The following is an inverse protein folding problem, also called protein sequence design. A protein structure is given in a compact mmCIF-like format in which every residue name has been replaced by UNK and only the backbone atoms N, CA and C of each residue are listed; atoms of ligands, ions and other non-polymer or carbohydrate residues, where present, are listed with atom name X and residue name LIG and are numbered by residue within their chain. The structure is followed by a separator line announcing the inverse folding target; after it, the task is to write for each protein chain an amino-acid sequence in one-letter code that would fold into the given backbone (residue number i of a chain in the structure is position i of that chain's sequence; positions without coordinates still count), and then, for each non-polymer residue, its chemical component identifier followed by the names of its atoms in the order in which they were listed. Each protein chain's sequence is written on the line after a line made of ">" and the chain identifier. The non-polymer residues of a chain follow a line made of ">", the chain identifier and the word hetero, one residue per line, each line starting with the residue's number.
data_IF_247566064424
#
_entry.id   IF_247566064424
#
_cell.length_a   1.000
_cell.length_b   1.000
_cell.length_c   1.000
_cell.angle_alpha   90.00
_cell.angle_beta   90.00
_cell.angle_gamma   90.00
#
_symmetry.space_group_name_H-M   'P 1'
#
loop_
_entity.id
_entity.type
_entity.pdbx_description
1 polymer ?
#
# COMPACT_ATOMS: atom_id res chain seq x y z
N UNK A 1 8.78 7.98 18.61
CA UNK A 1 7.91 7.47 19.55
C UNK A 1 8.62 5.89 20.17
N UNK A 2 9.26 5.12 19.24
CA UNK A 2 9.27 3.78 19.55
C UNK A 2 10.65 3.27 20.51
N UNK A 3 11.16 4.70 21.12
CA UNK A 3 12.36 4.89 22.12
C UNK A 3 11.65 4.38 23.30
N UNK A 4 10.62 4.89 23.54
CA UNK A 4 9.53 5.42 24.72
C UNK A 4 9.23 3.97 25.07
N UNK A 5 9.04 2.91 24.11
CA UNK A 5 8.30 1.37 24.21
C UNK A 5 9.20 0.53 24.33
N UNK A 6 10.51 0.97 24.65
CA UNK A 6 12.10 0.22 25.26
C UNK A 6 12.12 -0.52 23.95
N UNK A 7 12.01 -0.73 22.65
CA UNK A 7 12.48 -1.62 21.76
C UNK A 7 13.53 -1.31 20.89
N UNK A 8 14.75 -1.49 21.13
CA UNK A 8 15.96 -1.32 20.36
C UNK A 8 16.43 -2.13 19.03
N UNK A 9 15.05 -2.97 18.50
CA UNK A 9 15.56 -3.46 17.74
C UNK A 9 15.07 -2.43 16.13
N UNK A 10 14.62 -1.46 16.52
CA UNK A 10 14.36 -0.92 15.30
C UNK A 10 15.10 0.35 14.73
N UNK A 11 15.72 0.13 13.74
CA UNK A 11 16.21 1.32 12.86
C UNK A 11 15.61 2.13 11.81
N UNK A 12 16.26 2.72 11.77
CA UNK A 12 15.50 4.34 11.02
C UNK A 12 16.57 4.71 10.40
N UNK A 13 16.23 4.53 8.75
CA UNK A 13 16.93 5.39 7.63
C UNK A 13 16.13 6.53 6.61
N UNK A 14 16.76 7.53 6.52
CA UNK A 14 16.06 8.61 5.15
C UNK A 14 16.58 7.52 4.05
N UNK A 15 15.74 7.04 3.12
CA UNK A 15 15.86 6.72 2.07
C UNK A 15 14.92 7.26 0.85
N UNK A 16 15.05 7.38 -0.17
CA UNK A 16 13.91 7.28 -1.52
C UNK A 16 13.79 5.82 -1.85
N UNK A 17 12.35 5.13 -2.11
CA UNK A 17 12.04 4.38 -1.91
C UNK A 17 11.75 3.90 -3.40
N UNK A 18 11.99 5.18 -4.34
CA UNK A 18 12.43 5.08 -5.66
C UNK A 18 13.36 4.65 -6.25
N UNK A 19 14.73 4.83 -5.40
CA UNK A 19 16.16 4.67 -6.46
C UNK A 19 17.07 4.23 -5.12
N UNK A 20 16.69 3.93 -3.79
CA UNK A 20 18.05 3.89 -2.61
C UNK A 20 18.04 1.93 -2.90
N UNK A 21 19.01 1.83 -2.15
CA UNK A 21 18.96 0.36 -2.14
C UNK A 21 18.52 0.01 -0.48
N UNK A 22 18.00 -1.16 -0.52
CA UNK A 22 17.41 -1.89 0.25
C UNK A 22 18.09 -3.39 0.70
N UNK A 23 17.98 -3.37 2.54
CA UNK A 23 18.54 -4.80 2.10
C UNK A 23 17.21 -5.74 2.10
N UNK A 24 17.72 -7.39 0.97
CA UNK A 24 16.93 -8.32 1.48
C UNK A 24 16.09 -8.78 2.44
N UNK A 25 14.78 -8.76 2.11
CA UNK A 25 13.78 -8.48 3.02
C UNK A 25 12.75 -10.06 2.88
N UNK A 26 12.44 -10.70 4.08
CA UNK A 26 11.32 -11.64 4.00
C UNK A 26 10.12 -11.26 4.12
N UNK A 27 9.57 -9.86 4.59
CA UNK A 27 8.41 -9.10 4.76
C UNK A 27 8.88 -7.78 3.89
N UNK A 28 8.22 -6.64 3.47
CA UNK A 28 8.19 -5.61 3.04
C UNK A 28 6.79 -4.90 3.13
N UNK A 29 6.04 -3.90 4.27
CA UNK A 29 5.60 -3.06 4.08
C UNK A 29 5.65 -2.05 3.50
N UNK A 30 4.52 -1.32 2.70
CA UNK A 30 4.72 -0.10 1.42
C UNK A 30 3.10 0.28 2.19
N UNK A 31 3.23 1.72 2.79
CA UNK A 31 2.47 2.68 3.19
C UNK A 31 2.57 3.54 2.42
N UNK A 32 1.80 3.57 1.16
CA UNK A 32 2.21 4.32 0.01
C UNK A 32 2.08 6.20 -0.05
N UNK A 33 2.61 6.93 -0.09
CA UNK A 33 2.25 7.94 -0.68
C UNK A 33 0.89 7.97 -1.42
N UNK A 34 -0.35 9.00 -0.88
CA UNK A 34 -1.82 8.72 -1.65
C UNK A 34 -2.32 10.06 -1.76
N UNK A 35 -3.38 10.50 -2.24
CA UNK A 35 -3.62 11.63 -2.38
C UNK A 35 -4.78 11.26 -0.97
N UNK A 36 -5.03 10.43 -0.27
CA UNK A 36 -5.58 10.39 0.82
C UNK A 36 -7.18 10.86 0.96
N UNK A 37 -7.70 10.12 0.42
CA UNK A 37 -9.53 10.73 0.03
C UNK A 37 -10.20 9.83 0.81
N UNK A 38 -9.46 8.56 1.64
CA UNK A 38 -10.16 7.81 2.69
C UNK A 38 -10.56 8.79 3.57
N UNK A 39 -9.58 9.57 3.81
CA UNK A 39 -9.57 9.79 5.23
C UNK A 39 -9.54 11.69 5.95
N UNK A 40 -10.45 12.18 4.77
CA UNK A 40 -11.24 13.31 4.30
C UNK A 40 -12.17 13.84 5.71
N UNK A 41 -12.47 13.11 6.61
CA UNK A 41 -13.04 13.08 7.67
C UNK A 41 -12.11 13.62 9.00
N UNK A 42 -10.47 13.26 8.83
CA UNK A 42 -9.68 13.40 9.92
C UNK A 42 -8.99 14.87 9.02
N UNK A 43 -8.94 14.56 8.26
CA UNK A 43 -7.97 15.90 7.12
C UNK A 43 -8.91 16.77 6.31
N UNK A 44 -9.97 17.61 6.89
CA UNK A 44 -10.76 17.70 5.56
C UNK A 44 -10.37 18.73 4.55
N UNK A 45 -9.64 19.65 5.38
CA UNK A 45 -8.62 20.56 4.21
C UNK A 45 -7.86 19.47 3.10
N UNK A 46 -7.66 18.35 2.68
CA UNK A 46 -7.69 17.57 1.63
C UNK A 46 -8.28 17.72 0.30
N UNK A 47 -9.91 17.86 0.47
CA UNK A 47 -10.94 18.66 -0.32
C UNK A 47 -10.48 19.45 -1.23
N UNK A 48 -10.09 20.75 -0.62
CA UNK A 48 -9.40 22.12 -0.84
C UNK A 48 -8.12 22.36 -2.00
N UNK A 49 -7.24 20.82 -1.23
CA UNK A 49 -5.80 20.98 -1.94
C UNK A 49 -5.56 19.83 -3.04
N UNK A 50 -6.72 18.67 -3.35
CA UNK A 50 -6.51 17.61 -3.98
C UNK A 50 -7.16 18.46 -5.55
N UNK A 51 -6.38 17.69 -6.92
CA UNK A 51 -7.30 17.76 -8.17
C UNK A 51 -6.67 16.62 -8.74
N UNK A 52 -7.87 16.18 -9.78
CA UNK A 52 -7.98 14.97 -10.34
C UNK A 52 -6.63 14.29 -11.29
N UNK A 53 -5.36 15.31 -11.37
CA UNK A 53 -4.28 15.33 -12.02
C UNK A 53 -3.38 14.73 -10.71
N UNK A 54 -3.58 14.78 -9.63
CA UNK A 54 -2.84 14.25 -8.41
C UNK A 54 -2.85 13.20 -8.25
N UNK A 55 -4.07 12.17 -8.55
CA UNK A 55 -4.26 10.60 -8.27
C UNK A 55 -3.36 10.20 -9.42
N UNK A 56 -3.18 10.67 -10.81
CA UNK A 56 -2.34 9.76 -11.89
C UNK A 56 -0.74 10.08 -11.26
N UNK A 57 -0.46 11.59 -10.81
CA UNK A 57 1.16 11.47 -10.05
C UNK A 57 1.15 10.68 -9.05
N UNK A 58 0.38 10.42 -8.50
CA UNK A 58 0.25 9.70 -7.05
C UNK A 58 -0.07 7.97 -7.66
N UNK A 59 -0.56 7.46 -8.24
CA UNK A 59 -0.34 6.20 -9.49
C UNK A 59 0.46 6.22 -9.85
N UNK A 60 1.32 6.67 -10.52
CA UNK A 60 2.59 7.00 -11.15
C UNK A 60 3.74 6.37 -9.66
N UNK A 61 4.19 7.27 -8.76
CA UNK A 61 5.12 7.32 -7.81
C UNK A 61 4.92 6.17 -7.22
N UNK A 62 3.85 5.44 -6.47
CA UNK A 62 2.82 4.50 -6.17
C UNK A 62 3.21 2.75 -6.86
N UNK A 63 3.29 3.08 -8.03
CA UNK A 63 3.94 2.33 -9.48
C UNK A 63 5.40 1.62 -9.01
N UNK A 64 6.31 3.24 -9.07
CA UNK A 64 7.55 3.30 -9.08
C UNK A 64 8.60 2.61 -7.56
N UNK A 65 7.29 3.00 -6.56
CA UNK A 65 7.82 2.57 -5.59
C UNK A 65 7.68 0.73 -5.48
N UNK A 66 6.35 0.67 -5.86
CA UNK A 66 5.93 -0.94 -5.49
C UNK A 66 7.10 -1.58 -6.18
N UNK A 67 7.39 -1.38 -7.55
CA UNK A 67 8.00 -2.03 -8.23
C UNK A 67 9.82 -1.86 -8.12
N UNK A 68 10.30 -1.12 -7.47
CA UNK A 68 11.49 -0.85 -7.02
C UNK A 68 11.69 -1.26 -5.30
N UNK A 69 10.92 -1.52 -4.69
CA UNK A 69 10.95 -2.36 -3.57
C UNK A 69 10.52 -3.42 -3.64
N UNK A 70 9.97 -3.77 -4.66
CA UNK A 70 9.88 -5.65 -4.81
C UNK A 70 11.27 -6.25 -4.59
N UNK A 71 12.05 -5.72 -5.55
CA UNK A 71 13.30 -6.18 -5.79
C UNK A 71 14.17 -6.71 -4.65
N UNK A 72 14.08 -6.09 -3.45
CA UNK A 72 14.48 -6.22 -2.36
C UNK A 72 13.30 -7.78 -1.60
N UNK A 73 12.80 -8.14 -2.17
CA UNK A 73 11.91 -8.83 -1.17
C UNK A 73 12.45 -10.24 -1.60
N UNK A 74 12.84 -11.48 -0.97
CA UNK A 74 13.01 -12.65 -0.73
C UNK A 74 12.02 -13.30 -1.99
N UNK A 75 12.64 -14.70 -2.62
CA UNK A 75 11.76 -15.95 -2.95
C UNK A 75 11.30 -16.45 -1.71
N UNK A 76 9.74 -16.23 -2.21
CA UNK A 76 9.28 -16.96 -0.83
C UNK A 76 8.59 -15.78 0.25
N UNK A 77 9.23 -14.34 0.01
CA UNK A 77 8.80 -13.51 0.63
C UNK A 77 7.34 -12.70 0.69
N UNK A 78 7.01 -12.15 1.38
CA UNK A 78 5.55 -11.38 1.32
C UNK A 78 5.78 -9.74 1.45
N UNK A 79 5.26 -9.22 0.31
CA UNK A 79 5.01 -7.91 0.34
C UNK A 79 3.49 -7.41 0.22
N UNK A 80 3.18 -6.31 1.55
CA UNK A 80 1.90 -6.10 1.59
C UNK A 80 1.87 -4.20 1.40
N UNK A 81 0.82 -3.91 -0.23
CA UNK A 81 1.03 -2.70 -0.22
C UNK A 81 -0.51 -2.11 0.29
N UNK A 82 -0.34 -0.68 0.54
CA UNK A 82 -1.63 -0.02 1.15
C UNK A 82 -1.47 1.35 1.06
N UNK A 83 -2.65 1.87 0.92
CA UNK A 83 -2.94 3.38 0.75
C UNK A 83 -4.05 4.03 1.65
N UNK A 84 -4.22 4.81 1.88
CA UNK A 84 -5.37 5.37 2.51
C UNK A 84 -6.18 6.39 1.42
N UNK A 85 -6.41 5.92 0.14
CA UNK A 85 -7.06 6.52 -0.75
C UNK A 85 -7.69 5.70 -1.22
N UNK A 86 -9.27 6.38 -1.59
CA UNK A 86 -10.10 5.63 -2.58
C UNK A 86 -10.69 5.51 -3.55
N UNK A 87 -9.29 6.05 -4.33
CA UNK A 87 -9.08 5.75 -5.92
C UNK A 87 -8.98 4.78 -6.55
N UNK A 88 -9.35 4.40 -7.11
CA UNK A 88 -9.14 2.91 -8.06
C UNK A 88 -7.46 3.31 -8.70
N UNK A 89 -7.26 3.82 -8.90
CA UNK A 89 -6.09 4.12 -10.04
C UNK A 89 -4.83 4.09 -9.03
N UNK A 90 -4.78 4.42 -7.55
CA UNK A 90 -3.77 4.38 -6.37
C UNK A 90 -3.59 3.24 -6.05
N UNK A 91 -5.03 2.17 -6.50
CA UNK A 91 -5.29 1.07 -5.31
C UNK A 91 -5.27 -0.47 -6.31
N UNK A 92 -6.39 -0.95 -7.04
CA UNK A 92 -6.06 -1.69 -7.60
C UNK A 92 -5.39 -1.89 -9.03
N UNK A 93 -5.57 -0.63 -9.77
CA UNK A 93 -5.01 -0.30 -10.83
C UNK A 93 -3.40 -0.63 -10.89
N UNK A 94 -2.67 0.30 -9.81
CA UNK A 94 -1.40 0.13 -9.50
C UNK A 94 -0.70 -1.47 -9.12
N UNK A 95 -1.57 -2.50 -8.59
CA UNK A 95 -1.30 -3.23 -8.42
C UNK A 95 -1.82 -4.65 -9.58
N UNK A 96 -2.47 -4.31 -10.33
CA UNK A 96 -2.75 -5.35 -11.86
C UNK A 96 -1.48 -4.67 -12.67
N UNK A 97 -1.36 -3.48 -12.73
CA UNK A 97 -0.29 -3.29 -13.73
C UNK A 97 1.21 -3.84 -13.09
N UNK A 98 1.39 -3.89 -12.03
CA UNK A 98 2.38 -4.21 -11.50
C UNK A 98 2.36 -5.87 -11.25
N UNK A 99 2.05 -6.13 -11.37
CA UNK A 99 1.18 -8.02 -11.10
C UNK A 99 1.35 -8.67 -12.96
N UNK A 100 0.81 -7.76 -13.69
CA UNK A 100 1.40 -7.97 -15.49
C UNK A 100 2.89 -7.77 -15.96
N UNK A 101 3.46 -6.90 -15.10
CA UNK A 101 5.10 -6.85 -15.35
C UNK A 101 5.62 -7.75 -14.61
N UNK A 102 5.28 -8.00 -13.40
CA UNK A 102 6.37 -9.12 -12.27
C UNK A 102 5.65 -10.36 -12.29
N UNK A 103 5.50 -10.95 -13.55
CA UNK A 103 4.75 -12.26 -13.29
C UNK A 103 4.97 -13.88 -12.09
N UNK A 104 6.76 -13.04 -11.42
CA UNK A 104 6.77 -13.73 -10.53
C UNK A 104 6.51 -13.57 -9.22
N UNK A 105 5.59 -12.78 -9.08
CA UNK A 105 4.83 -12.23 -7.83
C UNK A 105 3.03 -12.73 -8.25
N UNK A 106 2.42 -13.22 -6.86
CA UNK A 106 1.36 -13.72 -6.97
C UNK A 106 0.25 -13.02 -5.53
N UNK A 107 -1.24 -12.81 -6.10
CA UNK A 107 -2.03 -12.28 -4.67
C UNK A 107 -1.76 -13.27 -3.58
N UNK A 108 -2.05 -12.73 -2.52
CA UNK A 108 -2.28 -13.98 -1.38
C UNK A 108 -3.71 -13.31 -0.82
N UNK A 109 -4.66 -14.36 -1.13
CA UNK A 109 -6.16 -13.62 -0.38
C UNK A 109 -6.21 -14.29 1.01
N UNK A 110 -6.40 -12.93 1.89
CA UNK A 110 -6.10 -13.44 3.46
C UNK A 110 -7.72 -13.58 3.79
N UNK A 111 -8.02 -14.75 4.26
CA UNK A 111 -9.59 -14.77 4.54
C UNK A 111 -10.12 -15.45 5.31
N UNK A 112 -8.58 -15.53 6.96
CA UNK A 112 -8.78 -15.39 8.49
C UNK A 112 -8.95 -15.04 9.40
N UNK A 113 -8.08 -13.07 8.74
CA UNK A 113 -8.38 -12.26 10.07
C UNK A 113 -8.67 -11.04 9.68
N UNK A 114 -9.73 -10.85 8.65
CA UNK A 114 -10.71 -9.21 8.12
C UNK A 114 -11.70 -9.82 8.22
N UNK A 115 -13.11 -9.46 8.43
CA UNK A 115 -14.08 -9.28 8.29
C UNK A 115 -14.33 -9.86 6.77
N UNK A 116 -15.01 -10.50 6.09
CA UNK A 116 -15.37 -10.67 4.94
C UNK A 116 -15.67 -9.40 3.81
N UNK A 117 -16.97 -8.20 5.05
CA UNK A 117 -17.39 -7.33 4.25
C UNK A 117 -16.30 -5.95 3.54
N UNK A 118 -15.11 -6.15 4.22
CA UNK A 118 -14.00 -5.63 3.76
C UNK A 118 -12.69 -5.82 2.89
N UNK A 119 -13.44 -6.91 2.89
CA UNK A 119 -12.65 -7.95 1.10
C UNK A 119 -13.41 -7.11 -0.06
N UNK A 120 -12.77 -6.69 -1.26
CA UNK A 120 -13.20 -6.77 -2.39
C UNK A 120 -13.55 -7.54 -3.58
N UNK A 121 -13.77 -8.11 -4.59
CA UNK A 121 -14.11 -8.85 -5.82
C UNK A 121 -12.70 -9.23 -5.87
N UNK A 122 -11.99 -8.45 -5.58
CA UNK A 122 -9.96 -9.11 -6.32
C UNK A 122 -9.52 -9.35 -5.17
N UNK A 123 -10.20 -9.85 -3.90
CA UNK A 123 -9.75 -10.19 -2.69
C UNK A 123 -8.87 -9.60 -1.84
N UNK A 124 -9.04 -7.87 -2.08
CA UNK A 124 -7.89 -6.76 -1.52
C UNK A 124 -8.72 -6.29 -0.37
N UNK A 125 -8.06 -6.07 0.55
CA UNK A 125 -8.63 -5.11 1.96
C UNK A 125 -8.93 -3.84 1.40
N UNK A 126 -10.72 -3.57 1.31
CA UNK A 126 -10.63 -2.44 1.38
C UNK A 126 -12.14 -1.91 2.12
N UNK A 127 -12.19 -0.42 2.65
CA UNK A 127 -13.21 -0.17 3.13
C UNK A 127 -13.79 1.48 2.93
N UNK A 128 -14.55 1.63 2.70
CA UNK A 128 -15.24 2.85 2.71
C UNK A 128 -16.09 3.28 3.94
N UNK A 129 -15.55 4.61 4.45
CA UNK A 129 -16.34 5.40 5.76
C UNK A 129 -17.89 5.00 5.33
N UNK A 130 -18.49 5.41 4.18
CA UNK A 130 -19.93 6.05 4.39
C UNK A 130 -20.65 4.01 4.80
N UNK A 131 -19.59 2.72 3.79
CA UNK A 131 -20.16 1.77 4.18
C UNK A 131 -19.46 0.80 5.35
N UNK A 132 -18.68 0.99 6.09
CA UNK A 132 -18.07 0.33 6.96
C UNK A 132 -17.91 1.27 8.37
N UNK A 133 -18.31 2.69 8.54
CA UNK A 133 -18.08 3.09 9.48
C UNK A 133 -16.64 3.36 9.79
N UNK A 134 -15.31 3.03 8.94
CA UNK A 134 -14.04 3.69 9.19
C UNK A 134 -13.63 4.17 8.60
N UNK A 135 -12.00 4.30 8.26
CA UNK A 135 -11.28 5.00 7.38
C UNK A 135 -11.43 4.72 6.02
N UNK A 136 -11.12 5.15 4.71
CA UNK A 136 -11.07 4.60 3.35
C UNK A 136 -9.66 3.67 3.74
N UNK A 137 -9.74 2.63 3.15
CA UNK A 137 -8.43 2.25 3.22
C UNK A 137 -8.49 1.29 2.37
N UNK A 138 -7.07 0.82 1.48
CA UNK A 138 -6.59 -0.62 0.71
C UNK A 138 -5.61 -1.05 0.73
N UNK A 139 -5.33 -2.23 1.13
CA UNK A 139 -4.27 -3.05 1.33
C UNK A 139 -4.36 -3.99 0.64
N UNK A 140 -3.18 -4.70 -0.10
CA UNK A 140 -3.22 -6.02 -0.73
C UNK A 140 -1.61 -6.81 -0.31
N UNK A 141 -2.09 -7.73 -0.35
CA UNK A 141 -0.87 -9.15 0.10
C UNK A 141 -0.20 -9.86 -1.14
N UNK A 142 0.89 -9.80 -1.55
CA UNK A 142 1.47 -10.55 -2.83
C UNK A 142 2.80 -11.13 -1.95
N UNK A 143 2.80 -12.59 -2.43
CA UNK A 143 4.88 -13.37 -2.26
C UNK A 143 5.05 -13.14 -3.89
N UNK A 144 6.16 -13.30 -3.57
CA UNK A 144 6.95 -13.84 -4.75
C UNK A 144 7.54 -15.12 -4.71
N UNK A 145 7.11 -15.86 -5.80
CA UNK A 145 7.54 -17.48 -6.05
C UNK A 145 9.00 -17.68 -5.93
#
# INVERSE_FOLDING_TARGET
>A
DFERHGKKNIHWEVKDATKDDFPLSDKILIDAPCTGTGVLSRKPDIRWRRKPEHILEMAKLQFHILNHMSDFLNPGGTLVYGTCSLEPEENWMVMEQFLKLKPEFQLVIETSSLPDEWMNDNGCLQTFPHIHGVDGMFAVKITRK
#
